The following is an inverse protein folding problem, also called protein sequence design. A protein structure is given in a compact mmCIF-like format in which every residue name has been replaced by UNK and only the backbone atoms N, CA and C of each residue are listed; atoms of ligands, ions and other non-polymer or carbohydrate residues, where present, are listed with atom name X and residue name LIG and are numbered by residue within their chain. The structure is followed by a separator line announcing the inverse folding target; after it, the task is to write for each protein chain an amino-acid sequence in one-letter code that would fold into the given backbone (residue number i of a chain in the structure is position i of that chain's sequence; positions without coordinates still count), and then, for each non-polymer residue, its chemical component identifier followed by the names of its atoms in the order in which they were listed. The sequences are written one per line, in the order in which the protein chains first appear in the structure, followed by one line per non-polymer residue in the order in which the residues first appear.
data_IF_128413782209
#
_entry.id   IF_128413782209
#
_cell.length_a   1.000
_cell.length_b   1.000
_cell.length_c   1.000
_cell.angle_alpha   90.00
_cell.angle_beta   90.00
_cell.angle_gamma   90.00
#
_symmetry.space_group_name_H-M   'P 1'
#
loop_
_entity.id
_entity.type
_entity.pdbx_description
1 polymer ?
#
# COMPACT_ATOMS: atom_id res chain seq x y z
N UNK A 1 -17.23 11.14 -19.93
CA UNK A 1 -17.90 10.38 -20.96
C UNK A 1 -17.26 9.41 -22.27
N UNK A 2 -15.71 9.70 -22.47
CA UNK A 2 -14.82 9.15 -23.21
C UNK A 2 -14.89 7.22 -22.50
N UNK A 3 -14.99 6.79 -20.96
CA UNK A 3 -15.20 5.62 -20.89
C UNK A 3 -16.20 5.01 -21.07
N UNK A 4 -17.49 5.30 -21.21
CA UNK A 4 -18.64 5.00 -21.71
C UNK A 4 -18.46 4.70 -22.95
N UNK A 5 -18.17 5.56 -24.15
CA UNK A 5 -17.94 4.89 -25.30
C UNK A 5 -17.46 3.98 -25.75
N UNK A 6 -16.53 3.80 -25.12
CA UNK A 6 -15.35 2.32 -24.95
C UNK A 6 -15.83 1.36 -23.98
N UNK A 7 -17.13 1.47 -23.64
CA UNK A 7 -17.78 0.19 -23.24
C UNK A 7 -17.60 0.17 -21.42
N UNK A 8 -16.86 0.63 -20.22
CA UNK A 8 -16.10 0.63 -19.43
C UNK A 8 -17.38 1.48 -18.35
N UNK A 9 -17.64 0.47 -17.26
CA UNK A 9 -18.56 1.03 -16.61
C UNK A 9 -17.76 1.24 -14.68
N UNK A 10 -17.87 2.35 -13.96
CA UNK A 10 -17.82 2.23 -12.87
C UNK A 10 -18.09 0.91 -11.78
N UNK A 11 -17.46 0.11 -11.09
CA UNK A 11 -18.05 -0.62 -10.31
C UNK A 11 -18.33 0.08 -8.73
N UNK A 12 -18.91 0.77 -8.39
CA UNK A 12 -19.59 1.13 -7.13
C UNK A 12 -19.21 0.34 -5.68
N UNK A 13 -19.37 -0.63 -6.37
CA UNK A 13 -18.55 -1.89 -4.89
C UNK A 13 -16.93 -2.11 -4.40
N UNK A 14 -15.97 -1.93 -6.23
CA UNK A 14 -14.72 -1.87 -5.96
C UNK A 14 -14.32 -0.48 -5.84
N UNK A 15 -15.02 0.33 -6.08
CA UNK A 15 -14.48 2.04 -5.47
C UNK A 15 -15.10 2.66 -4.74
N UNK A 16 -14.12 3.51 -4.23
CA UNK A 16 -14.23 4.18 -2.74
C UNK A 16 -13.69 5.94 -2.69
N UNK A 17 -14.19 6.18 -1.97
CA UNK A 17 -13.79 7.77 -2.19
C UNK A 17 -13.19 8.30 -0.96
N UNK A 18 -11.92 8.58 -1.31
CA UNK A 18 -10.36 8.96 -0.15
C UNK A 18 -10.23 10.50 0.08
N UNK A 19 -10.40 11.61 1.10
CA UNK A 19 -9.73 12.62 0.93
C UNK A 19 -8.63 13.07 2.00
N UNK A 20 -7.71 13.39 0.87
CA UNK A 20 -6.60 13.86 2.01
C UNK A 20 -6.04 14.92 2.02
N UNK A 21 -5.83 15.24 3.22
CA UNK A 21 -5.64 16.55 3.64
C UNK A 21 -6.63 17.90 3.37
N UNK A 22 -7.67 17.36 3.85
CA UNK A 22 -8.92 17.82 3.65
C UNK A 22 -9.99 18.15 4.81
N UNK A 23 -10.34 18.91 5.15
CA UNK A 23 -11.08 19.58 6.77
C UNK A 23 -12.43 19.63 6.37
N UNK A 24 -12.90 19.96 4.85
CA UNK A 24 -14.26 20.65 4.53
C UNK A 24 -15.12 19.79 4.31
N UNK A 25 -16.46 20.01 4.56
CA UNK A 25 -17.75 19.00 4.45
C UNK A 25 -17.78 18.62 3.41
N UNK A 26 -18.45 16.74 3.90
CA UNK A 26 -18.95 15.70 3.46
C UNK A 26 -19.08 15.84 1.71
N UNK A 27 -18.41 15.67 0.79
CA UNK A 27 -19.39 15.74 -0.63
C UNK A 27 -19.91 14.44 -1.03
N UNK A 28 -21.12 13.81 -0.70
CA UNK A 28 -21.44 12.25 -1.23
C UNK A 28 -21.46 12.45 -3.01
N UNK A 29 -20.31 11.24 -3.17
CA UNK A 29 -19.91 10.96 -4.39
C UNK A 29 -21.10 10.04 -5.14
N UNK A 30 -21.59 10.66 -5.89
CA UNK A 30 -22.56 9.44 -6.76
C UNK A 30 -22.32 9.05 -8.26
N UNK A 31 -22.47 7.66 -8.56
CA UNK A 31 -22.25 7.47 -9.65
C UNK A 31 -23.53 7.13 -10.55
N UNK A 32 -24.60 6.82 -9.49
CA UNK A 32 -26.46 7.55 -10.35
C UNK A 32 -26.96 7.63 -9.20
N UNK A 33 -28.03 7.80 -9.44
CA UNK A 33 -29.26 7.86 -8.53
C UNK A 33 -29.16 6.84 -7.51
N UNK A 34 -28.73 5.78 -7.46
CA UNK A 34 -28.85 4.40 -6.67
C UNK A 34 -27.48 3.82 -5.97
N UNK A 35 -26.35 4.97 -6.39
CA UNK A 35 -25.66 4.02 -6.54
C UNK A 35 -24.01 5.27 -5.82
N UNK A 36 -23.57 5.04 -4.55
CA UNK A 36 -22.84 6.30 -3.56
C UNK A 36 -21.96 5.31 -3.83
N UNK A 37 -20.84 6.49 -3.82
CA UNK A 37 -19.53 5.15 -2.94
C UNK A 37 -19.48 5.63 -1.89
N UNK A 38 -18.61 4.48 -1.21
CA UNK A 38 -18.37 5.12 0.33
C UNK A 38 -16.94 5.62 0.44
N UNK A 39 -16.99 6.86 1.55
CA UNK A 39 -15.65 7.75 1.76
C UNK A 39 -15.48 6.87 2.93
N UNK A 40 -13.83 6.63 2.88
CA UNK A 40 -12.82 5.77 3.89
C UNK A 40 -11.42 6.75 3.72
N UNK A 41 -11.88 6.54 5.09
CA UNK A 41 -10.17 7.23 5.46
C UNK A 41 -8.51 6.27 5.19
N UNK A 42 -9.11 4.82 4.72
CA UNK A 42 -8.30 4.14 4.33
C UNK A 42 -8.32 3.45 3.66
N UNK A 43 -6.88 3.05 2.41
CA UNK A 43 -7.10 2.34 1.33
C UNK A 43 -5.87 1.78 0.95
N UNK A 44 -5.83 0.43 0.48
CA UNK A 44 -4.89 -0.37 0.44
C UNK A 44 -4.76 -0.52 -1.22
N UNK A 45 -3.93 0.26 -2.08
CA UNK A 45 -3.62 0.73 -3.19
C UNK A 45 -2.68 -0.21 -3.75
N UNK A 46 -2.68 -1.36 -4.98
CA UNK A 46 -1.47 -2.04 -5.10
C UNK A 46 -0.64 -2.58 -3.85
N UNK A 47 -1.35 -2.65 -2.75
CA UNK A 47 -0.66 -3.53 -1.77
C UNK A 47 0.07 -2.32 -0.66
N UNK A 48 0.12 -0.96 -1.01
CA UNK A 48 0.46 -0.09 0.02
C UNK A 48 -0.73 0.73 0.30
N UNK A 49 -0.78 0.96 2.00
CA UNK A 49 -1.54 2.00 2.18
C UNK A 49 -1.99 3.30 2.26
N UNK A 50 -2.68 3.68 1.91
CA UNK A 50 -2.88 5.56 1.68
C UNK A 50 -3.92 5.54 2.37
N UNK A 51 -3.72 6.71 3.62
CA UNK A 51 -4.48 7.50 4.64
C UNK A 51 -4.94 8.99 3.96
N UNK A 52 -5.99 9.02 5.16
CA UNK A 52 -6.83 10.50 4.73
C UNK A 52 -6.18 11.39 4.81
N UNK A 53 -5.26 11.63 6.35
CA UNK A 53 -4.09 12.06 6.89
C UNK A 53 -2.77 13.37 5.64
N UNK A 54 -2.68 11.55 4.69
CA UNK A 54 -1.69 11.62 3.98
C UNK A 54 -0.32 11.40 4.72
N UNK A 55 -0.51 10.72 6.04
CA UNK A 55 0.85 10.21 6.52
C UNK A 55 0.84 9.15 5.77
N UNK A 56 2.22 8.62 6.45
CA UNK A 56 3.25 7.09 5.36
C UNK A 56 3.26 6.15 6.80
N UNK A 57 3.08 6.45 7.77
CA UNK A 57 2.99 5.38 8.94
C UNK A 57 2.01 4.34 9.36
N UNK A 58 1.64 4.32 8.89
CA UNK A 58 0.77 2.94 8.56
C UNK A 58 1.28 2.22 7.61
N UNK A 59 1.40 2.69 6.45
CA UNK A 59 2.24 1.85 5.18
C UNK A 59 3.66 1.39 5.52
N UNK A 60 4.24 1.86 6.54
CA UNK A 60 5.66 1.93 6.60
C UNK A 60 5.32 0.98 8.10
N UNK A 61 5.00 1.04 8.79
CA UNK A 61 4.62 -0.22 9.70
C UNK A 61 4.24 -1.49 9.43
N UNK A 62 3.29 -1.48 8.49
CA UNK A 62 2.80 -2.84 7.32
C UNK A 62 3.81 -2.89 6.74
N UNK A 63 4.89 -2.61 6.17
CA UNK A 63 6.19 -2.70 5.44
C UNK A 63 6.77 -3.88 6.26
N UNK A 64 7.60 -2.82 6.95
CA UNK A 64 8.39 -3.26 8.04
C UNK A 64 7.79 -5.01 8.46
N UNK A 65 6.35 -5.06 8.68
CA UNK A 65 5.54 -6.30 9.57
C UNK A 65 5.71 -6.99 8.54
N UNK A 66 5.75 -6.93 6.97
CA UNK A 66 5.68 -8.18 5.72
C UNK A 66 7.26 -8.34 5.70
N UNK A 67 8.00 -7.25 5.72
CA UNK A 67 9.74 -7.53 5.70
C UNK A 67 9.86 -8.71 7.21
N UNK A 68 9.38 -8.33 8.10
CA UNK A 68 9.85 -9.00 9.45
C UNK A 68 9.16 -10.46 9.14
N UNK A 69 8.31 -10.82 8.73
CA UNK A 69 7.54 -12.20 8.23
C UNK A 69 8.74 -12.71 7.12
N UNK A 70 8.70 -12.19 6.16
CA UNK A 70 9.78 -12.38 5.11
C UNK A 70 10.95 -13.33 5.63
N UNK A 71 11.60 -12.35 6.70
CA UNK A 71 12.89 -12.67 6.90
C UNK A 71 12.85 -13.72 8.06
N UNK A 72 11.12 -14.04 8.86
CA UNK A 72 11.11 -15.13 9.97
C UNK A 72 11.09 -16.58 8.92
N UNK A 73 10.35 -16.21 8.00
CA UNK A 73 9.79 -17.58 6.98
C UNK A 73 11.33 -18.17 6.39
N UNK A 74 12.47 -16.98 5.90
CA UNK A 74 13.97 -17.79 5.96
C UNK A 74 14.67 -17.91 7.04
N UNK A 75 14.12 -17.96 8.12
CA UNK A 75 15.10 -18.91 9.24
C UNK A 75 15.78 -20.26 8.54
N UNK A 76 15.28 -21.35 8.16
CA UNK A 76 16.07 -21.97 8.30
C UNK A 76 17.47 -22.10 7.07
N UNK A 77 17.39 -20.65 6.47
CA UNK A 77 18.53 -20.24 5.86
C UNK A 77 19.31 -19.53 6.73
N UNK A 78 18.70 -18.94 7.54
CA UNK A 78 19.91 -18.44 8.30
C UNK A 78 20.41 -19.01 9.64
N UNK A 79 19.79 -19.89 9.70
CA UNK A 79 20.60 -21.26 10.68
C UNK A 79 21.54 -21.96 9.98
N UNK A 80 21.44 -22.67 8.77
CA UNK A 80 21.94 -23.22 8.05
C UNK A 80 23.92 -22.82 8.28
N UNK A 81 24.48 -23.97 8.99
CA UNK A 81 25.80 -23.56 8.33
C UNK A 81 25.97 -23.62 7.10
N UNK A 82 25.71 -24.93 6.35
CA UNK A 82 26.05 -24.67 4.99
C UNK A 82 25.90 -23.88 3.67
N UNK A 83 25.15 -22.65 4.34
CA UNK A 83 25.05 -21.72 3.77
C UNK A 83 26.20 -20.84 3.70
N UNK A 84 27.07 -20.21 3.20
CA UNK A 84 28.01 -19.03 3.05
C UNK A 84 27.14 -17.65 3.50
N UNK A 85 28.02 -16.64 4.21
CA UNK A 85 27.64 -15.52 4.67
C UNK A 85 27.01 -14.69 3.80
N UNK A 86 28.20 -14.27 2.53
CA UNK A 86 27.95 -13.77 1.41
C UNK A 86 26.37 -14.25 0.66
N UNK A 87 26.20 -15.16 0.37
CA UNK A 87 25.13 -15.34 0.13
C UNK A 87 23.80 -15.31 1.04
N UNK A 88 24.05 -15.14 2.13
CA UNK A 88 22.83 -14.77 3.16
C UNK A 88 22.39 -13.40 3.21
N UNK A 89 23.39 -12.40 3.15
CA UNK A 89 23.28 -11.05 2.99
C UNK A 89 23.09 -10.79 1.40
N UNK A 90 23.25 -11.28 0.25
CA UNK A 90 22.63 -11.18 -0.86
C UNK A 90 20.98 -11.65 -0.94
N UNK A 91 21.03 -12.44 -0.11
CA UNK A 91 19.60 -13.23 0.49
C UNK A 91 18.50 -11.99 0.85
N UNK A 92 19.25 -11.11 1.78
CA UNK A 92 18.57 -10.61 2.92
C UNK A 92 18.63 -8.80 2.03
N UNK A 93 19.24 -8.47 1.17
CA UNK A 93 19.27 -7.25 0.45
C UNK A 93 18.92 -7.43 -0.83
N UNK A 94 17.79 -9.43 -1.46
CA UNK A 94 17.04 -8.97 -2.58
C UNK A 94 16.03 -9.21 -2.38
N UNK A 95 15.70 -9.73 -0.97
CA UNK A 95 14.38 -10.36 -0.57
C UNK A 95 13.34 -9.43 0.52
N UNK A 96 14.36 -9.31 1.33
CA UNK A 96 13.62 -8.58 2.60
C UNK A 96 13.65 -7.03 2.92
N UNK A 97 15.17 -6.38 1.59
CA UNK A 97 15.08 -5.13 2.16
C UNK A 97 14.05 -4.35 0.99
N UNK A 98 14.09 -4.92 -0.23
CA UNK A 98 12.95 -5.09 -1.33
C UNK A 98 11.46 -5.04 -0.87
N UNK A 99 10.99 -5.95 0.07
CA UNK A 99 9.57 -6.01 0.95
C UNK A 99 9.70 -4.69 1.83
N UNK A 100 10.70 -4.11 1.90
CA UNK A 100 10.07 -2.82 3.35
C UNK A 100 9.97 -1.72 2.73
N UNK A 101 10.53 -1.67 1.38
CA UNK A 101 10.77 -0.31 0.87
C UNK A 101 9.71 -0.28 -0.15
N UNK A 102 8.78 -1.41 -0.93
CA UNK A 102 8.29 -1.52 -1.60
C UNK A 102 7.25 0.03 -1.04
N UNK A 103 6.55 0.46 -2.33
CA UNK A 103 5.50 1.69 -2.11
C UNK A 103 6.01 3.25 -1.85
N UNK A 104 7.78 3.21 -1.14
CA UNK A 104 8.43 4.28 -0.70
C UNK A 104 8.40 5.14 -1.83
N UNK A 105 8.15 4.96 -3.35
CA UNK A 105 8.60 6.18 -3.82
C UNK A 105 7.04 6.96 -3.29
N UNK A 106 5.75 6.49 -3.00
CA UNK A 106 4.87 7.11 -2.75
C UNK A 106 4.88 7.90 -1.26
N UNK A 107 5.80 7.58 -0.34
CA UNK A 107 5.81 8.52 0.45
C UNK A 107 6.30 9.84 0.38
N UNK A 108 5.38 10.27 1.51
CA UNK A 108 5.85 11.92 1.64
C UNK A 108 7.04 12.15 2.33
N UNK A 109 8.03 12.76 1.87
CA UNK A 109 9.41 13.07 1.94
C UNK A 109 8.86 14.46 2.85
N UNK A 110 8.52 14.48 4.25
CA UNK A 110 8.79 15.65 4.44
C UNK A 110 10.21 16.00 5.34
N UNK A 111 10.67 17.10 4.34
CA UNK A 111 11.53 17.48 4.61
C UNK A 111 11.18 19.04 6.06
N UNK A 112 11.30 19.10 7.12
CA UNK A 112 10.68 20.15 7.52
C UNK A 112 11.79 21.32 7.42
#
# INVERSE_FOLDING_TARGET
QEAGKAGLRISAGKSKVMRVGYAGAHTVVQISQQQRLEEVNEFTYLGSIVTSDGGTDRDVTCRIGKAAAVFRRLQPVWASGSIGLQTKIRLFNTIVIPTAIYGSETWRSTAA
#
